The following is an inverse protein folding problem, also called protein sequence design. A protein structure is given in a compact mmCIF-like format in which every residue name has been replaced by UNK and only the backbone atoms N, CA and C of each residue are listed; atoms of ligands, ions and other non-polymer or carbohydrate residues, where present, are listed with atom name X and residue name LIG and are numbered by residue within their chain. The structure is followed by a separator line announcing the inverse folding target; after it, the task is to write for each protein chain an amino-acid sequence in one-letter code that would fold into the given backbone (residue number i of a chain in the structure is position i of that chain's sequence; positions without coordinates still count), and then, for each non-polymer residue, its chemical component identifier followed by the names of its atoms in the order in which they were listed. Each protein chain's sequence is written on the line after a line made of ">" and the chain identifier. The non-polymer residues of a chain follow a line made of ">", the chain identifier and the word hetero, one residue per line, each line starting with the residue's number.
data_IF_706823035868
#
_entry.id   IF_706823035868
#
_cell.length_a   1.000
_cell.length_b   1.000
_cell.length_c   1.000
_cell.angle_alpha   90.00
_cell.angle_beta   90.00
_cell.angle_gamma   90.00
#
_symmetry.space_group_name_H-M   'P 1'
#
loop_
_entity.id
_entity.type
_entity.pdbx_description
1 polymer ?
#
# COMPACT_ATOMS: atom_id res chain seq x y z
N UNK A 1 0.91 24.81 -28.87
CA UNK A 1 1.51 23.58 -29.32
C UNK A 1 -0.11 22.77 -29.59
N UNK A 2 0.41 22.01 -30.77
CA UNK A 2 -0.25 21.27 -31.55
C UNK A 2 -1.13 19.98 -30.97
N UNK A 3 -1.99 19.54 -30.80
CA UNK A 3 -2.68 18.04 -30.55
C UNK A 3 -1.51 16.94 -30.81
N UNK A 4 -1.33 17.41 -31.70
CA UNK A 4 -0.36 16.48 -32.71
C UNK A 4 0.86 16.47 -31.77
N UNK A 5 1.10 16.94 -30.99
CA UNK A 5 2.71 16.86 -30.36
C UNK A 5 2.63 16.29 -29.32
N UNK A 6 1.32 16.06 -28.40
CA UNK A 6 1.06 15.77 -27.20
C UNK A 6 0.87 14.24 -27.41
N UNK A 7 0.30 13.61 -28.22
CA UNK A 7 0.10 12.63 -29.35
C UNK A 7 1.50 11.91 -29.12
N UNK A 8 2.28 12.68 -29.76
CA UNK A 8 3.78 11.89 -30.55
C UNK A 8 4.21 11.98 -29.22
N UNK A 9 4.28 12.39 -27.80
CA UNK A 9 5.19 12.40 -26.99
C UNK A 9 4.61 11.37 -26.18
N UNK A 10 3.48 11.48 -25.75
CA UNK A 10 3.12 9.68 -25.69
C UNK A 10 3.16 8.55 -26.02
N UNK A 11 3.50 8.82 -27.40
CA UNK A 11 4.00 6.98 -28.28
C UNK A 11 5.11 7.42 -28.43
N UNK A 12 6.24 8.19 -28.00
CA UNK A 12 7.42 7.79 -27.68
C UNK A 12 7.78 7.72 -26.40
N UNK A 13 6.56 8.06 -25.58
CA UNK A 13 7.12 7.70 -23.93
C UNK A 13 7.31 6.26 -23.75
N UNK A 14 8.55 5.51 -23.75
CA UNK A 14 8.71 3.98 -23.37
C UNK A 14 8.30 3.37 -22.21
N UNK A 15 7.24 2.64 -22.18
CA UNK A 15 6.74 2.00 -21.59
C UNK A 15 7.76 1.46 -20.62
N UNK A 16 7.24 2.26 -19.13
CA UNK A 16 8.69 1.86 -17.97
C UNK A 16 8.45 0.47 -17.61
N UNK A 17 9.77 0.12 -17.90
CA UNK A 17 9.79 -1.57 -17.64
C UNK A 17 9.02 -2.55 -16.57
N UNK A 18 8.28 -3.02 -16.81
CA UNK A 18 7.21 -3.55 -15.89
C UNK A 18 8.49 -4.09 -14.92
N UNK A 19 8.01 -3.96 -13.65
CA UNK A 19 8.61 -4.50 -12.21
C UNK A 19 8.49 -6.24 -12.53
N UNK A 20 9.56 -6.63 -12.76
CA UNK A 20 10.24 -7.52 -12.57
C UNK A 20 9.73 -8.18 -11.14
N UNK A 21 9.20 -8.66 -10.80
CA UNK A 21 9.32 -9.28 -9.18
C UNK A 21 10.35 -10.06 -9.37
N UNK A 22 11.23 -9.37 -8.49
CA UNK A 22 12.49 -9.46 -7.98
C UNK A 22 11.63 -10.49 -6.81
N UNK A 23 12.10 -11.82 -7.47
CA UNK A 23 11.86 -13.04 -6.21
C UNK A 23 12.73 -12.84 -4.75
N UNK A 24 12.12 -12.44 -4.07
CA UNK A 24 12.45 -12.45 -2.86
C UNK A 24 13.92 -13.69 -2.73
N UNK A 25 14.88 -13.25 -2.45
CA UNK A 25 16.33 -13.80 -2.72
C UNK A 25 15.54 -15.49 -1.41
N UNK A 26 15.75 -16.98 -2.53
CA UNK A 26 15.22 -18.05 -1.25
C UNK A 26 16.02 -17.78 -0.28
N UNK A 27 14.94 -17.71 0.96
CA UNK A 27 15.53 -17.70 2.03
C UNK A 27 17.12 -18.65 2.95
N UNK A 28 18.27 -17.97 2.87
CA UNK A 28 19.16 -18.35 3.36
C UNK A 28 18.68 -19.92 4.10
N UNK A 29 19.33 -20.29 2.96
CA UNK A 29 19.45 -22.60 3.57
C UNK A 29 19.59 -22.53 5.02
N UNK A 30 19.70 -22.55 6.14
CA UNK A 30 19.94 -22.72 7.06
C UNK A 30 20.50 -23.62 7.28
N UNK A 31 21.73 -23.81 8.39
CA UNK A 31 22.55 -25.12 8.59
C UNK A 31 21.48 -26.31 9.33
N UNK A 32 21.58 -26.94 8.92
CA UNK A 32 20.79 -28.74 9.91
C UNK A 32 21.33 -28.84 11.16
N UNK A 33 21.30 -28.23 12.02
CA UNK A 33 21.46 -28.98 13.21
C UNK A 33 20.64 -30.27 13.81
N UNK A 34 20.60 -31.25 13.77
CA UNK A 34 19.69 -32.63 15.06
C UNK A 34 18.50 -32.52 13.58
N UNK A 35 18.99 -32.38 12.25
CA UNK A 35 17.59 -32.52 11.47
C UNK A 35 16.71 -31.51 11.43
N UNK A 36 16.88 -30.33 11.96
CA UNK A 36 16.04 -28.70 11.95
C UNK A 36 17.52 -28.22 11.50
N UNK A 37 16.63 -27.50 10.49
CA UNK A 37 17.22 -25.99 9.58
C UNK A 37 17.01 -25.26 10.59
N UNK A 38 18.32 -24.47 10.85
CA UNK A 38 18.56 -23.65 12.00
C UNK A 38 18.90 -22.51 11.26
N UNK A 39 18.58 -21.00 11.19
CA UNK A 39 18.61 -20.24 10.63
C UNK A 39 19.96 -19.20 11.28
N UNK A 40 21.00 -18.84 11.00
CA UNK A 40 21.89 -17.75 11.35
C UNK A 40 20.70 -16.76 12.07
N UNK A 41 21.12 -16.69 13.73
CA UNK A 41 20.36 -16.08 14.72
C UNK A 41 19.19 -17.30 15.22
N UNK A 42 19.63 -17.33 16.45
CA UNK A 42 18.59 -17.71 17.72
C UNK A 42 16.62 -18.39 17.60
N UNK A 43 16.08 -18.71 16.40
CA UNK A 43 15.24 -18.95 16.24
C UNK A 43 15.15 -20.55 16.41
N UNK A 44 14.65 -21.08 17.25
CA UNK A 44 14.18 -22.63 17.73
C UNK A 44 12.45 -22.57 17.28
N UNK A 45 12.11 -23.66 17.42
CA UNK A 45 10.94 -24.08 17.55
C UNK A 45 9.74 -24.30 17.89
N UNK A 46 10.27 -24.09 19.45
CA UNK A 46 10.06 -24.39 20.91
C UNK A 46 9.98 -22.63 20.78
N UNK A 47 10.10 -21.66 20.28
CA UNK A 47 9.90 -20.10 20.83
C UNK A 47 8.74 -19.21 21.04
N UNK A 48 7.82 -19.05 21.57
CA UNK A 48 6.37 -18.35 21.46
C UNK A 48 7.13 -16.91 20.37
N UNK A 49 7.21 -16.23 19.38
CA UNK A 49 7.07 -15.63 18.70
C UNK A 49 7.52 -16.08 16.78
N UNK A 50 7.53 -15.16 16.07
CA UNK A 50 8.25 -15.17 15.29
C UNK A 50 9.53 -15.69 14.70
N UNK A 51 10.10 -16.19 13.82
CA UNK A 51 11.19 -16.09 13.07
C UNK A 51 11.85 -14.88 12.59
N UNK A 52 12.71 -14.26 12.78
CA UNK A 52 13.37 -13.39 12.62
C UNK A 52 13.08 -12.32 11.22
N UNK A 53 12.71 -13.12 10.29
CA UNK A 53 13.11 -12.25 8.82
C UNK A 53 11.58 -13.58 8.30
N UNK A 54 10.29 -13.50 9.67
CA UNK A 54 9.25 -14.44 8.86
C UNK A 54 8.48 -12.87 7.93
N UNK A 55 8.17 -13.61 7.08
CA UNK A 55 7.48 -12.74 5.41
C UNK A 55 5.88 -12.16 6.01
N UNK A 56 5.59 -12.68 6.99
CA UNK A 56 4.23 -12.10 7.58
C UNK A 56 4.28 -11.15 8.52
N UNK A 57 3.79 -10.23 9.21
CA UNK A 57 4.16 -9.24 9.62
C UNK A 57 2.64 -9.09 10.80
N UNK A 58 3.09 -9.20 11.98
CA UNK A 58 1.73 -8.94 13.05
C UNK A 58 1.57 -7.92 13.10
N UNK A 59 0.35 -7.08 13.03
CA UNK A 59 -0.28 -5.66 13.17
C UNK A 59 -1.07 -5.60 14.74
N UNK A 60 -1.34 -6.52 15.09
CA UNK A 60 -2.26 -6.58 16.09
C UNK A 60 -3.40 -7.12 16.39
N UNK A 61 -4.14 -6.82 17.46
CA UNK A 61 -5.35 -7.66 17.79
C UNK A 61 -6.60 -6.83 17.57
N UNK A 62 -7.98 -6.95 16.95
CA UNK A 62 -9.45 -6.43 17.28
C UNK A 62 -10.18 -7.68 17.82
N UNK A 63 -10.07 -7.87 19.22
CA UNK A 63 -10.92 -8.81 19.87
C UNK A 63 -10.22 -10.25 19.85
N UNK A 64 -10.69 -11.42 18.96
CA UNK A 64 -9.82 -12.92 18.40
C UNK A 64 -9.37 -12.75 17.40
N UNK A 65 -9.59 -11.43 16.69
CA UNK A 65 -8.62 -11.54 15.35
C UNK A 65 -7.59 -10.64 15.31
N UNK A 66 -6.93 -11.65 14.89
CA UNK A 66 -5.50 -11.53 14.27
C UNK A 66 -4.89 -10.63 13.28
N UNK A 67 -4.86 -9.46 13.04
CA UNK A 67 -4.46 -9.01 12.01
C UNK A 67 -2.77 -8.61 11.64
N UNK A 68 -2.47 -9.11 9.88
CA UNK A 68 -1.16 -9.11 9.19
C UNK A 68 -1.17 -8.29 8.13
N UNK A 69 -0.15 -8.43 8.07
CA UNK A 69 0.59 -8.14 6.67
C UNK A 69 1.14 -9.59 5.85
N UNK A 70 0.94 -9.78 4.68
CA UNK A 70 1.50 -10.51 4.06
C UNK A 70 2.36 -10.36 3.31
N UNK A 71 2.98 -11.67 2.68
CA UNK A 71 4.05 -11.59 1.78
C UNK A 71 4.24 -10.32 1.18
N UNK A 72 2.87 -10.06 0.06
CA UNK A 72 3.13 -9.13 -0.67
C UNK A 72 2.16 -7.47 -0.80
N UNK A 73 2.09 -7.59 0.65
CA UNK A 73 2.07 -6.04 1.49
C UNK A 73 0.42 -5.96 1.54
N UNK A 74 -0.29 -6.91 1.70
CA UNK A 74 -1.45 -6.86 1.69
C UNK A 74 -1.98 -7.25 3.54
N UNK A 75 -3.43 -6.55 3.67
CA UNK A 75 -3.70 -6.98 4.92
C UNK A 75 -4.91 -8.04 4.93
N UNK A 76 -4.61 -9.39 5.91
CA UNK A 76 -5.10 -10.35 6.05
C UNK A 76 -5.47 -10.04 7.40
N UNK A 77 -6.11 -11.66 8.13
CA UNK A 77 -6.51 -11.77 9.17
C UNK A 77 -6.45 -13.34 9.29
N UNK A 78 -6.37 -13.88 10.86
CA UNK A 78 -6.64 -15.21 11.13
C UNK A 78 -7.04 -15.13 12.40
N UNK A 79 -8.53 -15.53 11.98
CA UNK A 79 -9.55 -15.84 13.43
C UNK A 79 -9.61 -17.31 13.43
N UNK A 80 -10.00 -17.91 14.60
CA UNK A 80 -10.51 -19.06 15.37
C UNK A 80 -11.79 -19.81 13.67
N UNK A 81 -11.59 -20.68 13.42
CA UNK A 81 -10.57 -21.51 13.89
C UNK A 81 -9.46 -21.79 12.92
N UNK A 82 -8.55 -21.99 13.73
CA UNK A 82 -6.85 -21.57 12.86
C UNK A 82 -6.66 -22.95 12.21
N UNK A 83 -7.05 -23.06 10.78
CA UNK A 83 -6.87 -24.54 9.68
C UNK A 83 -5.50 -23.83 9.08
N UNK A 84 -4.46 -25.35 8.83
CA UNK A 84 -3.60 -25.23 7.83
C UNK A 84 -4.11 -24.49 6.72
N UNK A 85 -5.18 -24.16 6.05
CA UNK A 85 -5.49 -23.60 4.78
C UNK A 85 -5.77 -21.87 4.63
N UNK A 86 -5.37 -21.63 6.10
CA UNK A 86 -5.84 -20.54 6.16
C UNK A 86 -4.20 -19.92 6.88
N UNK A 87 -3.73 -20.65 7.11
CA UNK A 87 -2.22 -20.34 7.69
C UNK A 87 -1.69 -20.18 6.01
N UNK A 88 -1.78 -21.51 5.26
CA UNK A 88 -1.02 -21.34 4.19
C UNK A 88 -0.93 -20.18 3.16
N UNK A 89 -2.67 -19.79 3.12
CA UNK A 89 -3.09 -18.36 2.55
C UNK A 89 -2.41 -17.28 3.13
N UNK A 90 -2.22 -17.26 4.08
CA UNK A 90 -1.61 -16.12 4.79
C UNK A 90 0.14 -15.98 4.58
N UNK A 91 0.98 -17.05 4.57
CA UNK A 91 1.94 -17.07 3.96
C UNK A 91 2.33 -17.17 2.23
N UNK A 92 1.05 -17.41 1.84
CA UNK A 92 0.95 -16.80 0.15
C UNK A 92 1.47 -18.10 -0.59
N UNK A 93 1.08 -19.14 0.13
CA UNK A 93 1.66 -20.80 -0.21
C UNK A 93 2.59 -21.25 0.27
N UNK A 94 3.46 -20.97 0.85
CA UNK A 94 4.76 -21.06 1.23
C UNK A 94 5.13 -22.26 2.56
N UNK A 95 4.81 -23.22 2.07
CA UNK A 95 4.58 -24.52 3.02
C UNK A 95 6.04 -25.00 3.20
N UNK A 96 6.80 -24.67 2.64
CA UNK A 96 8.47 -25.43 2.93
C UNK A 96 8.93 -24.31 3.94
N UNK A 97 8.37 -23.03 3.75
CA UNK A 97 8.64 -22.24 5.16
C UNK A 97 8.02 -22.15 6.52
N UNK A 98 7.02 -22.86 6.49
CA UNK A 98 5.91 -23.34 7.17
C UNK A 98 6.30 -24.67 7.73
N UNK A 99 6.86 -25.46 7.14
CA UNK A 99 7.38 -26.88 7.48
C UNK A 99 8.91 -26.75 8.10
N UNK A 100 9.53 -25.46 7.85
CA UNK A 100 10.94 -25.27 8.44
C UNK A 100 10.19 -24.31 9.91
N UNK A 101 9.95 -23.30 9.66
CA UNK A 101 9.55 -22.23 10.98
C UNK A 101 8.63 -23.44 12.04
N UNK A 102 8.01 -24.29 11.66
CA UNK A 102 7.06 -24.73 13.05
C UNK A 102 7.18 -26.21 12.08
N UNK A 103 8.20 -27.27 12.28
CA UNK A 103 8.29 -29.21 11.78
C UNK A 103 7.14 -29.38 12.53
N UNK A 104 6.77 -30.08 11.45
CA UNK A 104 5.81 -31.24 12.24
C UNK A 104 6.54 -32.65 12.41
N UNK A 105 7.23 -33.54 13.62
CA UNK A 105 7.90 -34.39 13.35
C UNK A 105 7.12 -35.89 12.90
N UNK A 106 7.40 -36.80 12.43
CA UNK A 106 6.96 -38.28 11.98
C UNK A 106 8.34 -39.44 12.05
N UNK A 107 7.99 -40.23 12.90
CA UNK A 107 9.16 -41.40 12.58
C UNK A 107 10.06 -41.27 11.25
N UNK A 108 9.32 -40.71 9.92
CA UNK A 108 10.14 -40.34 8.89
C UNK A 108 10.99 -39.69 8.28
N UNK A 109 10.59 -38.68 9.49
CA UNK A 109 11.21 -37.11 9.98
C UNK A 109 10.07 -36.22 9.55
N UNK A 110 10.71 -34.97 9.23
CA UNK A 110 9.70 -34.01 9.21
C UNK A 110 8.07 -33.93 7.69
N UNK A 111 7.55 -34.24 8.54
CA UNK A 111 5.81 -34.27 7.49
C UNK A 111 5.27 -33.03 7.23
N UNK A 112 5.44 -32.06 6.75
CA UNK A 112 5.21 -30.88 7.10
C UNK A 112 4.98 -29.98 8.14
N UNK A 113 3.91 -28.96 8.67
CA UNK A 113 4.33 -28.29 9.64
C UNK A 113 2.90 -28.30 10.45
N UNK A 114 3.76 -27.75 12.21
CA UNK A 114 2.35 -27.56 13.11
C UNK A 114 1.57 -26.43 13.04
N UNK A 115 0.31 -26.65 12.56
CA UNK A 115 -0.26 -25.90 12.13
C UNK A 115 -0.87 -25.15 13.58
N UNK A 116 -0.94 -25.49 14.69
CA UNK A 116 -1.75 -25.04 15.64
C UNK A 116 -0.39 -24.37 16.50
N UNK A 117 0.68 -24.63 16.44
CA UNK A 117 2.27 -24.31 16.95
C UNK A 117 2.20 -22.84 16.30
N UNK A 118 1.86 -22.84 14.95
CA UNK A 118 2.29 -21.80 13.79
C UNK A 118 1.12 -20.80 14.26
N UNK A 119 -0.28 -21.28 14.55
CA UNK A 119 -1.14 -20.35 15.01
C UNK A 119 -0.65 -19.64 16.47
N UNK A 120 -0.43 -19.94 17.15
CA UNK A 120 -0.41 -19.63 19.05
C UNK A 120 0.72 -19.07 18.84
N UNK A 121 1.67 -19.03 17.89
CA UNK A 121 3.25 -18.14 17.73
C UNK A 121 3.07 -16.90 16.86
N UNK A 122 2.02 -17.06 16.07
CA UNK A 122 1.48 -16.19 15.11
C UNK A 122 -0.02 -15.11 16.02
N UNK A 123 -0.54 -15.52 17.07
CA UNK A 123 -1.47 -14.62 17.83
C UNK A 123 -1.31 -13.86 18.83
N UNK A 124 -0.02 -15.06 19.20
CA UNK A 124 0.93 -14.85 20.89
C UNK A 124 1.40 -12.93 19.91
N UNK A 125 2.10 -12.98 18.94
CA UNK A 125 2.90 -11.88 18.01
C UNK A 125 2.29 -10.94 17.73
N UNK A 126 0.61 -10.54 17.19
CA UNK A 126 -0.58 -10.09 17.31
C UNK A 126 -0.96 -9.31 18.90
N UNK A 127 -1.06 -9.99 19.77
CA UNK A 127 -1.48 -9.83 21.13
C UNK A 127 -0.32 -8.50 21.65
N UNK A 128 1.12 -9.15 21.16
CA UNK A 128 2.13 -8.76 21.64
C UNK A 128 2.44 -7.47 21.24
N UNK A 129 1.59 -7.07 19.96
CA UNK A 129 1.94 -5.36 19.09
C UNK A 129 0.58 -4.60 19.73
N UNK A 130 -0.32 -5.41 20.53
CA UNK A 130 -1.84 -4.40 21.17
C UNK A 130 -2.37 -5.12 20.13
N UNK A 131 -3.53 -3.59 21.02
CA UNK A 131 -4.83 -3.48 19.68
C UNK A 131 -4.60 -2.98 18.57
N UNK A 132 -5.29 -3.04 17.81
CA UNK A 132 -5.47 -3.13 16.25
C UNK A 132 -6.73 -2.43 15.81
N UNK A 133 -6.87 -1.15 15.39
CA UNK A 133 -7.85 -1.04 15.00
C UNK A 133 -7.81 -0.35 13.21
N UNK A 134 -8.53 -1.32 12.10
CA UNK A 134 -8.42 -0.86 10.72
C UNK A 134 -8.91 0.77 10.33
N UNK A 135 -9.95 1.25 11.14
CA UNK A 135 -10.64 2.60 10.56
C UNK A 135 -9.44 3.54 10.96
N UNK A 136 -8.44 3.78 12.09
CA UNK A 136 -7.90 4.03 12.61
C UNK A 136 -6.15 3.99 12.07
N UNK A 137 -6.17 2.97 11.59
CA UNK A 137 -4.23 2.49 11.02
C UNK A 137 -4.34 2.61 9.77
N UNK A 138 -5.31 1.58 9.57
CA UNK A 138 -5.06 1.43 7.79
C UNK A 138 -5.69 2.75 6.60
N UNK A 139 -4.52 2.91 5.89
CA UNK A 139 -4.45 3.98 4.99
C UNK A 139 -4.30 3.19 3.66
N UNK A 140 -5.66 3.68 2.44
CA UNK A 140 -5.48 3.60 1.35
C UNK A 140 -5.15 4.02 0.36
N UNK A 141 -5.33 4.17 -1.17
CA UNK A 141 -3.94 5.07 -1.94
C UNK A 141 -4.77 6.25 -2.19
N UNK A 142 -4.07 7.49 -1.90
CA UNK A 142 -4.61 9.26 -1.87
C UNK A 142 -3.33 9.81 -1.46
N UNK A 143 -3.96 11.05 -0.79
CA UNK A 143 -3.19 11.61 0.11
C UNK A 143 -3.64 11.87 1.16
N UNK A 144 -2.20 11.92 2.52
CA UNK A 144 -3.03 11.44 3.53
C UNK A 144 -1.96 12.72 4.62
N UNK A 145 -2.23 12.38 5.97
CA UNK A 145 -1.50 13.84 6.92
C UNK A 145 -0.60 12.58 7.91
N UNK A 146 0.51 12.67 8.27
CA UNK A 146 1.07 11.85 9.37
C UNK A 146 0.38 13.11 10.66
N UNK A 147 0.95 12.26 11.63
CA UNK A 147 0.94 12.28 13.09
C UNK A 147 1.92 13.66 12.98
N UNK A 148 2.87 13.97 12.67
CA UNK A 148 3.75 15.04 12.16
C UNK A 148 2.96 16.55 11.36
N UNK A 149 1.98 15.87 10.70
CA UNK A 149 1.53 16.97 9.70
C UNK A 149 1.85 17.08 8.48
N UNK A 150 3.12 15.93 7.99
CA UNK A 150 3.28 15.82 6.48
C UNK A 150 2.71 15.39 5.39
N UNK A 151 3.02 15.76 4.14
CA UNK A 151 2.12 14.76 3.61
C UNK A 151 2.41 13.78 3.11
N UNK A 152 1.97 13.05 3.05
CA UNK A 152 1.97 11.41 2.92
C UNK A 152 1.38 11.06 1.34
N UNK A 153 1.79 10.68 0.28
CA UNK A 153 1.19 9.94 -0.51
C UNK A 153 1.15 8.43 -0.83
N UNK A 154 0.04 8.20 -0.84
CA UNK A 154 0.04 6.37 -1.01
C UNK A 154 -0.38 6.28 -2.81
N UNK A 155 0.56 6.22 -3.48
CA UNK A 155 0.29 5.55 -4.81
C UNK A 155 -0.01 4.19 -5.32
N UNK A 156 -0.20 3.42 -4.27
CA UNK A 156 -0.27 2.08 -4.53
C UNK A 156 0.45 1.11 -4.28
N UNK A 157 1.13 0.77 -4.89
CA UNK A 157 2.37 -0.25 -5.04
C UNK A 157 3.83 0.41 -4.05
N UNK A 158 3.67 2.07 -3.94
CA UNK A 158 4.57 2.97 -3.44
C UNK A 158 3.91 4.20 -2.41
N UNK A 159 4.69 4.49 -1.60
CA UNK A 159 4.05 5.08 -0.29
C UNK A 159 5.66 6.19 -0.63
N UNK A 160 5.47 7.66 -0.94
CA UNK A 160 5.66 8.87 -0.64
C UNK A 160 5.65 10.00 0.28
N UNK A 161 6.83 9.82 1.03
CA UNK A 161 7.15 10.69 2.20
C UNK A 161 8.21 11.24 2.48
N UNK A 162 8.23 12.46 2.58
CA UNK A 162 9.40 13.41 2.50
C UNK A 162 10.29 13.58 1.53
N UNK A 163 9.56 13.42 0.32
CA UNK A 163 9.93 13.10 -1.06
C UNK A 163 10.67 12.12 -1.53
N UNK A 164 11.05 10.74 -0.87
CA UNK A 164 11.35 9.57 -0.78
C UNK A 164 9.80 8.62 -1.21
N UNK A 165 9.99 8.11 -2.00
CA UNK A 165 9.96 6.42 -2.30
C UNK A 165 10.06 5.78 -1.61
N UNK A 166 9.20 5.01 -1.12
CA UNK A 166 9.19 3.60 0.18
C UNK A 166 8.13 2.71 -0.53
N UNK A 167 8.35 1.39 0.33
CA UNK A 167 7.47 0.47 -0.16
C UNK A 167 6.14 0.30 0.60
N UNK A 168 4.98 0.04 0.33
CA UNK A 168 3.72 -0.07 1.49
C UNK A 168 4.28 -1.01 2.26
N UNK A 169 3.59 -0.44 3.83
CA UNK A 169 4.06 -1.62 4.64
C UNK A 169 3.24 -0.68 6.12
N UNK A 170 3.87 -0.92 7.14
CA UNK A 170 3.64 -0.10 8.35
C UNK A 170 5.00 1.28 8.53
N UNK A 171 4.20 1.98 8.64
CA UNK A 171 5.47 3.36 8.43
C UNK A 171 4.70 4.20 9.31
N UNK A 172 5.50 4.37 10.53
CA UNK A 172 4.86 5.44 11.56
C UNK A 172 3.52 4.58 12.51
N UNK A 173 2.87 5.40 12.77
CA UNK A 173 1.71 4.91 13.34
C UNK A 173 0.75 4.35 12.69
N UNK A 174 0.55 4.05 10.98
CA UNK A 174 -0.26 3.62 10.02
C UNK A 174 0.00 2.81 9.22
N UNK A 175 -0.95 1.98 8.29
CA UNK A 175 -0.33 1.00 7.70
C UNK A 175 -0.85 1.25 6.30
N UNK A 176 -0.39 1.16 5.80
CA UNK A 176 -0.07 1.19 3.57
C UNK A 176 -0.14 0.11 3.35
N UNK A 177 -1.42 -0.15 2.48
CA UNK A 177 -1.16 -1.45 2.27
C UNK A 177 -0.80 -1.59 0.86
N UNK A 178 -0.30 -2.77 0.27
CA UNK A 178 0.07 -2.74 -1.67
C UNK A 178 -1.08 -2.59 -2.39
N UNK A 179 -1.32 -1.64 -2.95
CA UNK A 179 -2.43 -1.63 -4.25
C UNK A 179 -1.60 -1.44 -5.78
N UNK A 180 -2.76 -1.73 -6.48
CA UNK A 180 -2.47 -1.60 -7.67
C UNK A 180 -1.54 -0.14 -8.06
N UNK A 181 -0.71 0.09 -8.70
CA UNK A 181 0.18 1.68 -9.31
C UNK A 181 -0.56 2.22 -9.96
N UNK A 182 -0.87 3.82 -9.01
CA UNK A 182 -1.68 4.95 -9.57
C UNK A 182 -0.36 5.94 -10.11
N UNK A 183 -0.63 6.59 -10.99
CA UNK A 183 0.35 7.52 -11.38
C UNK A 183 0.85 8.49 -10.81
N UNK A 184 2.04 8.10 -10.59
CA UNK A 184 3.11 9.28 -9.65
C UNK A 184 3.22 10.51 -9.75
N UNK A 185 3.09 10.88 -8.76
CA UNK A 185 3.79 12.62 -8.77
C UNK A 185 4.41 12.80 -9.87
N UNK A 186 5.56 14.00 -10.23
CA UNK A 186 5.93 14.21 -10.86
C UNK A 186 7.18 14.70 -9.59
N UNK A 187 8.38 14.20 -9.48
CA UNK A 187 9.56 14.08 -8.55
C UNK A 187 10.49 15.65 -8.93
N UNK A 188 10.39 16.12 -9.99
CA UNK A 188 11.33 17.51 -9.99
C UNK A 188 10.62 18.48 -9.99
N UNK A 189 11.27 18.93 -9.56
CA UNK A 189 10.52 21.00 -9.96
C UNK A 189 10.31 20.97 -11.84
N UNK A 190 9.09 21.48 -11.74
CA UNK A 190 8.13 21.80 -12.92
C UNK A 190 8.87 23.22 -13.25
N UNK A 191 9.42 23.36 -14.54
CA UNK A 191 9.75 25.07 -15.14
C UNK A 191 8.18 25.67 -14.66
N UNK A 192 8.40 26.88 -14.85
CA UNK A 192 7.29 27.65 -14.99
C UNK A 192 5.96 27.27 -16.59
N UNK A 193 7.41 27.32 -17.50
CA UNK A 193 6.49 26.74 -19.21
C UNK A 193 6.17 25.70 -19.02
N UNK A 194 6.58 25.24 -18.05
CA UNK A 194 6.13 23.60 -18.25
C UNK A 194 4.66 23.11 -17.25
N UNK A 195 4.20 24.30 -16.50
CA UNK A 195 3.24 24.12 -15.82
C UNK A 195 1.57 23.91 -16.00
N UNK A 196 1.41 22.45 -15.88
CA UNK A 196 0.01 22.16 -16.04
C UNK A 196 -1.27 22.66 -15.90
N UNK A 197 -1.25 24.15 -15.26
CA UNK A 197 -2.13 25.34 -15.35
C UNK A 197 -2.08 25.89 -16.41
N UNK A 198 -0.84 25.96 -16.85
CA UNK A 198 -1.31 26.76 -18.36
C UNK A 198 -1.36 25.87 -19.66
N UNK A 199 -1.71 24.91 -19.56
CA UNK A 199 -3.34 23.44 -20.49
C UNK A 199 -4.39 23.79 -19.95
N UNK A 200 -4.35 23.77 -18.39
CA UNK A 200 -5.92 23.55 -18.09
C UNK A 200 -6.72 24.74 -18.03
N UNK A 201 -6.20 25.63 -17.55
CA UNK A 201 -7.07 26.99 -17.60
C UNK A 201 -7.56 27.26 -18.60
N UNK A 202 -6.73 27.73 -19.70
CA UNK A 202 -7.44 28.10 -21.14
C UNK A 202 -8.28 27.20 -21.65
N UNK A 203 -8.51 25.70 -21.29
CA UNK A 203 -9.90 25.10 -21.20
C UNK A 203 -10.70 25.32 -20.35
N UNK A 204 -10.58 25.66 -19.13
CA UNK A 204 -11.94 26.06 -18.38
C UNK A 204 -12.09 27.20 -18.57
N UNK A 205 -11.74 28.12 -19.24
CA UNK A 205 -11.98 29.27 -19.97
C UNK A 205 -12.90 29.27 -21.11
N UNK A 206 -12.98 28.32 -21.71
CA UNK A 206 -14.03 28.39 -22.59
C UNK A 206 -15.48 27.89 -22.33
N UNK A 207 -15.83 27.54 -21.17
CA UNK A 207 -17.32 27.21 -20.91
C UNK A 207 -17.51 29.18 -20.48
N UNK A 208 -18.94 29.39 -20.34
CA UNK A 208 -19.66 30.10 -20.32
C UNK A 208 -19.70 30.34 -19.28
N UNK A 209 -18.68 31.26 -18.30
CA UNK A 209 -18.69 31.00 -16.54
C UNK A 209 -19.30 32.39 -16.20
N UNK A 210 -20.49 32.55 -15.18
CA UNK A 210 -20.65 33.65 -14.93
C UNK A 210 -19.87 35.02 -14.24
N UNK A 211 -18.09 34.73 -14.02
CA UNK A 211 -17.40 35.39 -14.03
C UNK A 211 -16.37 35.01 -14.45
N UNK A 212 -16.28 35.50 -16.26
CA UNK A 212 -14.68 34.34 -16.57
C UNK A 212 -13.45 34.89 -15.99
N UNK A 213 -13.01 35.82 -15.32
CA UNK A 213 -11.75 36.24 -14.88
C UNK A 213 -11.46 35.03 -13.27
N UNK A 214 -12.65 34.97 -12.91
CA UNK A 214 -12.97 34.38 -11.27
C UNK A 214 -12.91 32.82 -11.19
N UNK A 215 -14.33 32.91 -12.13
CA UNK A 215 -14.26 31.28 -11.73
C UNK A 215 -13.89 29.99 -12.39
N UNK A 216 -12.97 30.38 -13.54
CA UNK A 216 -12.03 29.32 -13.76
C UNK A 216 -10.83 28.78 -13.39
N UNK A 217 -10.38 30.08 -12.55
CA UNK A 217 -8.96 29.59 -11.98
C UNK A 217 -9.64 29.24 -10.21
N UNK A 218 -10.74 29.55 -9.64
CA UNK A 218 -11.12 28.88 -8.79
C UNK A 218 -11.52 27.17 -8.82
N UNK A 219 -12.14 26.99 -10.02
CA UNK A 219 -12.45 25.58 -10.37
C UNK A 219 -10.69 24.97 -10.95
N UNK A 220 -9.59 25.66 -11.10
CA UNK A 220 -8.33 25.05 -11.59
C UNK A 220 -8.05 24.61 -10.35
N UNK A 221 -8.26 25.56 -8.85
CA UNK A 221 -7.28 25.74 -8.07
C UNK A 221 -8.58 24.55 -6.84
N UNK A 222 -9.56 24.46 -7.16
CA UNK A 222 -10.24 23.16 -6.37
C UNK A 222 -10.11 21.86 -7.34
N UNK A 223 -9.90 21.58 -8.50
CA UNK A 223 -9.21 20.27 -9.10
C UNK A 223 -7.94 19.82 -8.24
N UNK A 224 -6.91 21.12 -7.99
CA UNK A 224 -5.99 20.92 -7.29
C UNK A 224 -5.98 20.49 -6.02
N UNK A 225 -6.55 20.79 -5.31
CA UNK A 225 -7.41 20.43 -3.93
C UNK A 225 -7.61 19.35 -4.11
N UNK A 226 -8.57 18.57 -5.09
CA UNK A 226 -9.18 17.39 -5.01
C UNK A 226 -8.02 16.25 -5.00
N UNK A 227 -6.71 16.44 -5.27
CA UNK A 227 -5.75 15.37 -5.27
C UNK A 227 -5.39 15.12 -4.23
N UNK A 228 -5.60 16.36 -3.13
CA UNK A 228 -5.03 16.41 -1.75
C UNK A 228 -5.77 16.32 -0.65
N UNK A 229 -6.97 15.93 -1.42
CA UNK A 229 -8.20 16.37 -0.31
C UNK A 229 -8.01 15.50 1.05
N UNK A 230 -7.58 14.06 1.07
CA UNK A 230 -7.42 13.04 2.07
C UNK A 230 -6.44 13.72 2.79
N UNK A 231 -5.81 14.51 2.47
CA UNK A 231 -4.63 15.13 3.53
C UNK A 231 -5.23 16.45 4.15
N UNK A 232 -6.20 17.02 3.56
CA UNK A 232 -6.38 18.67 3.83
C UNK A 232 -7.79 18.41 5.49
N UNK A 233 -7.37 19.02 6.30
CA UNK A 233 -8.07 19.08 7.62
C UNK A 233 -10.08 19.91 7.22
N UNK A 234 -10.35 20.44 5.83
CA UNK A 234 -11.15 20.98 5.52
C UNK A 234 -11.31 20.72 3.47
N UNK A 235 -12.46 20.37 3.25
CA UNK A 235 -12.23 20.15 1.96
C UNK A 235 -13.54 21.19 1.56
N UNK A 236 -12.74 21.64 0.30
CA UNK A 236 -14.16 22.68 -0.38
C UNK A 236 -14.96 21.74 -1.69
N UNK A 237 -16.43 21.84 -0.99
CA UNK A 237 -17.04 21.50 -2.36
C UNK A 237 -17.26 22.96 -3.69
N UNK A 238 -17.60 22.57 -4.37
CA UNK A 238 -17.89 23.23 -5.81
C UNK A 238 -19.53 22.95 -6.56
N UNK A 239 -20.64 23.94 -6.37
CA UNK A 239 -21.65 23.82 -6.95
C UNK A 239 -21.35 24.40 -8.45
N UNK A 240 -21.91 23.82 -9.51
CA UNK A 240 -21.27 24.23 -10.76
C UNK A 240 -23.29 24.36 -11.09
N UNK A 241 -23.42 25.24 -11.43
CA UNK A 241 -25.24 26.12 -11.34
C UNK A 241 -25.45 26.64 -12.85
N UNK A 242 -26.31 27.10 -13.70
CA UNK A 242 -26.51 27.05 -15.06
C UNK A 242 -28.00 27.06 -15.68
N UNK A 243 -28.38 27.33 -17.02
CA UNK A 243 -29.52 26.86 -17.39
C UNK A 243 -29.28 25.52 -18.26
N UNK A 244 -30.32 24.87 -18.71
CA UNK A 244 -30.21 23.40 -19.31
C UNK A 244 -29.26 23.82 -20.72
N UNK A 245 -28.57 22.58 -20.56
CA UNK A 245 -26.99 22.29 -21.89
C UNK A 245 -26.17 23.50 -22.20
N UNK A 246 -25.97 24.55 -20.64
CA UNK A 246 -24.62 25.39 -20.65
C UNK A 246 -23.23 24.33 -20.51
N UNK A 247 -23.29 22.97 -20.61
CA UNK A 247 -22.43 21.95 -20.62
C UNK A 247 -21.97 21.87 -18.82
N UNK A 248 -23.07 21.62 -18.22
CA UNK A 248 -22.24 21.44 -16.89
C UNK A 248 -22.16 20.02 -16.69
N UNK A 249 -22.42 18.65 -17.38
CA UNK A 249 -22.13 17.84 -17.14
C UNK A 249 -20.88 17.59 -17.91
N UNK A 250 -20.51 18.14 -19.00
CA UNK A 250 -19.01 18.09 -19.75
C UNK A 250 -18.34 18.35 -18.95
N UNK A 251 -18.51 19.50 -18.29
CA UNK A 251 -17.33 20.00 -17.38
C UNK A 251 -17.40 18.60 -15.92
N UNK A 252 -17.80 17.52 -15.82
CA UNK A 252 -18.04 16.64 -15.05
C UNK A 252 -17.22 15.62 -15.17
#
# INVERSE_FOLDING_TARGET
>A
MSITGIRNALDEAKPLPRATREIDPEPDQGRVVNGIETRAGDWTPDMLGLPPDCPVKPLGVDGKIGWFMDPIGQLQNLEPPYGKGHLLGLFGGRDRYLAWAWPRHSKKGIDGYAAEHAAACLINSCFAKGQFSLAERVRGSGAWRDKGGNLVLHVGDKVLIGGKLCDPGEIGDYVYTRRPPLERPWMRSIDLADDPALVVLPLLRKWNWGRPEVDPVLMLGWIGVAFLSGALPWRPAVFVTGDKATGKSTLQ
#
